data_IF_108099319905
#
_entry.id   IF_108099319905
#
_cell.length_a   1.000
_cell.length_b   1.000
_cell.length_c   1.000
_cell.angle_alpha   90.00
_cell.angle_beta   90.00
_cell.angle_gamma   90.00
#
_symmetry.space_group_name_H-M   'P 1'
#
loop_
_entity.id
_entity.type
_entity.pdbx_description
1 polymer ?
#
# COMPACT_ATOMS: atom_id res chain seq x y z
N UNK A 1 -9.56 -2.17 21.51
CA UNK A 1 -9.50 -1.20 19.98
C UNK A 1 -10.11 -1.49 19.58
N UNK A 2 -10.64 0.00 19.02
CA UNK A 2 -11.73 -0.10 18.04
C UNK A 2 -11.43 -0.32 16.80
N UNK A 3 -12.51 -1.41 15.76
CA UNK A 3 -11.80 -2.17 14.87
C UNK A 3 -12.69 -1.24 13.93
N UNK A 4 -12.67 -0.36 12.62
CA UNK A 4 -13.26 0.01 11.17
C UNK A 4 -12.96 -0.85 10.50
N UNK A 5 -14.33 -1.63 9.83
CA UNK A 5 -14.29 -2.37 8.64
C UNK A 5 -14.53 -1.55 7.64
N UNK A 6 -13.30 -1.56 6.32
CA UNK A 6 -13.62 -0.59 4.80
C UNK A 6 -13.80 -1.66 3.92
N UNK A 7 -14.83 -1.73 2.92
CA UNK A 7 -15.21 -2.63 2.18
C UNK A 7 -15.68 -1.51 0.63
N UNK A 8 -14.82 -1.29 -0.36
CA UNK A 8 -15.05 -0.77 -1.53
C UNK A 8 -15.42 -1.91 -2.81
N UNK A 9 -16.07 -1.42 -3.72
CA UNK A 9 -15.90 -2.60 -4.95
C UNK A 9 -15.28 -3.50 -4.89
N UNK A 10 -13.80 -3.59 -4.84
CA UNK A 10 -13.02 -4.53 -5.46
C UNK A 10 -11.69 -4.44 -4.28
N UNK A 11 -12.23 -4.03 -2.89
CA UNK A 11 -11.07 -4.03 -1.85
C UNK A 11 -11.86 -4.60 -0.30
N UNK A 12 -11.30 -4.96 0.24
CA UNK A 12 -11.25 -4.66 1.56
C UNK A 12 -10.76 -5.00 2.93
N UNK A 13 -10.57 -4.25 3.89
CA UNK A 13 -9.67 -4.30 4.90
C UNK A 13 -10.02 -3.82 6.08
N UNK A 14 -10.33 -4.41 7.40
CA UNK A 14 -9.73 -4.52 8.73
C UNK A 14 -8.63 -3.16 9.04
N UNK A 15 -9.12 -2.44 9.69
CA UNK A 15 -8.26 -1.14 10.44
C UNK A 15 -8.66 -1.26 11.79
N UNK A 16 -7.62 -1.08 12.67
CA UNK A 16 -7.75 -0.89 13.75
C UNK A 16 -6.82 0.25 14.68
N UNK A 17 -7.05 1.05 15.55
CA UNK A 17 -6.32 2.07 15.93
C UNK A 17 -6.92 3.34 16.15
N UNK A 18 -6.09 4.50 16.03
CA UNK A 18 -6.99 5.88 15.95
C UNK A 18 -5.76 6.93 15.94
N UNK A 19 -6.59 8.27 15.57
CA UNK A 19 -5.91 9.49 15.52
C UNK A 19 -5.76 9.99 17.06
N UNK A 20 -4.83 11.33 17.32
CA UNK A 20 -4.36 11.60 18.57
C UNK A 20 -4.35 13.14 18.44
N UNK A 21 -5.21 14.29 18.75
CA UNK A 21 -4.95 15.31 18.18
C UNK A 21 -4.31 16.20 19.51
N UNK A 22 -3.28 16.87 19.44
CA UNK A 22 -2.54 17.65 20.27
C UNK A 22 -3.51 19.32 20.68
N UNK A 23 -4.61 19.34 20.05
CA UNK A 23 -5.35 20.44 19.71
C UNK A 23 -4.07 21.69 20.07
N UNK A 24 -3.38 22.02 19.50
CA UNK A 24 -2.69 23.29 18.81
C UNK A 24 -2.66 23.98 17.85
N UNK A 25 -3.27 23.01 16.84
CA UNK A 25 -2.98 23.64 14.92
C UNK A 25 -2.05 22.30 14.88
N UNK A 26 -1.09 21.57 14.71
CA UNK A 26 -0.26 20.62 14.39
C UNK A 26 -1.04 19.58 13.64
N UNK A 27 -0.38 18.86 13.03
CA UNK A 27 -0.95 17.58 12.54
C UNK A 27 -1.23 16.36 13.95
N UNK A 28 -2.32 15.68 13.42
CA UNK A 28 -2.51 14.31 14.73
C UNK A 28 -0.97 13.12 14.44
N UNK A 29 -1.36 12.96 15.72
CA UNK A 29 -0.45 11.68 16.02
C UNK A 29 -1.38 10.44 15.19
N UNK A 30 -0.50 9.28 14.22
CA UNK A 30 -1.50 8.55 14.37
C UNK A 30 -0.62 7.31 14.80
N UNK A 31 -1.98 6.11 14.88
CA UNK A 31 -1.27 5.02 14.90
C UNK A 31 -2.49 3.79 14.61
N UNK A 32 -2.08 2.80 13.67
CA UNK A 32 -2.72 2.09 12.92
C UNK A 32 -2.45 0.50 12.13
N UNK A 33 -3.00 -0.23 12.03
CA UNK A 33 -2.77 -1.38 11.84
C UNK A 33 -3.71 -1.97 11.14
N UNK A 34 -3.28 -2.31 9.94
CA UNK A 34 -4.09 -2.51 8.80
C UNK A 34 -4.19 -4.10 8.30
N UNK A 35 -5.22 -4.89 8.66
CA UNK A 35 -5.09 -6.18 7.36
C UNK A 35 -6.59 -6.07 6.34
N UNK A 36 -5.29 -6.17 5.22
CA UNK A 36 -6.37 -6.21 4.19
C UNK A 36 -7.06 -7.67 3.62
N UNK A 37 -8.19 -7.88 2.95
CA UNK A 37 -8.56 -8.88 2.44
C UNK A 37 -7.36 -9.38 1.24
N UNK A 38 -7.66 -10.89 0.64
CA UNK A 38 -7.06 -10.85 -0.80
C UNK A 38 -7.71 -10.21 -1.76
N UNK A 39 -6.92 -9.42 -2.43
CA UNK A 39 -7.40 -8.13 -3.67
C UNK A 39 -6.68 -8.47 -4.82
N UNK A 40 -7.23 -8.48 -5.91
CA UNK A 40 -6.67 -8.50 -7.54
C UNK A 40 -5.65 -7.57 -7.12
N UNK A 41 -4.87 -7.80 -8.10
CA UNK A 41 -3.25 -7.16 -8.20
C UNK A 41 -3.66 -5.81 -9.34
N UNK A 42 -4.36 -5.66 -9.79
CA UNK A 42 -4.77 -4.75 -10.87
C UNK A 42 -5.09 -3.74 -10.05
N UNK A 43 -5.90 -3.80 -8.65
CA UNK A 43 -6.76 -2.99 -7.82
C UNK A 43 -5.60 -1.93 -7.47
N UNK A 44 -4.40 -2.68 -7.29
CA UNK A 44 -2.89 -1.73 -6.99
C UNK A 44 -2.68 -0.19 -7.38
N UNK A 45 -3.27 0.13 -8.37
CA UNK A 45 -3.26 0.38 -9.70
C UNK A 45 -4.45 2.36 -8.75
N UNK A 46 -5.33 1.57 -7.95
CA UNK A 46 -5.89 2.95 -7.45
C UNK A 46 -5.03 3.74 -6.40
N UNK A 47 -4.12 3.21 -5.82
CA UNK A 47 -3.31 3.47 -4.49
C UNK A 47 -1.89 4.38 -5.27
N UNK A 48 -1.32 4.28 -6.46
CA UNK A 48 -0.20 5.24 -6.67
C UNK A 48 -0.21 6.51 -6.44
N UNK A 49 0.76 7.17 -5.77
CA UNK A 49 1.21 8.66 -5.55
C UNK A 49 1.21 8.97 -6.63
N UNK A 50 0.43 9.89 -7.74
CA UNK A 50 0.60 9.80 -9.03
C UNK A 50 1.31 11.51 -8.55
N UNK A 51 1.19 12.13 -7.45
CA UNK A 51 1.72 13.50 -6.92
C UNK A 51 3.53 13.42 -7.17
N UNK A 52 3.96 12.35 -6.80
CA UNK A 52 5.13 11.72 -6.67
C UNK A 52 6.32 11.24 -7.73
N UNK A 53 5.38 10.13 -8.39
CA UNK A 53 5.85 9.48 -9.19
C UNK A 53 5.61 9.89 -10.89
N UNK A 54 7.08 9.41 -11.61
CA UNK A 54 7.21 9.98 -12.95
C UNK A 54 6.06 9.62 -13.51
N UNK A 55 5.52 10.43 -14.64
CA UNK A 55 4.54 9.60 -15.73
C UNK A 55 5.00 8.27 -16.36
N UNK A 56 6.10 8.46 -17.05
CA UNK A 56 6.75 6.87 -17.28
C UNK A 56 6.32 5.86 -16.69
N UNK A 57 7.05 6.22 -15.15
CA UNK A 57 6.95 5.04 -13.52
C UNK A 57 5.64 4.75 -14.03
N UNK A 58 4.21 5.81 -13.53
CA UNK A 58 3.06 5.31 -13.66
C UNK A 58 2.76 4.59 -15.13
N UNK A 59 2.64 5.09 -15.94
CA UNK A 59 2.44 4.36 -17.59
C UNK A 59 2.82 2.93 -17.36
N UNK A 60 4.50 2.94 -17.04
CA UNK A 60 4.72 1.33 -16.84
C UNK A 60 4.21 0.72 -16.01
N UNK A 61 4.29 0.89 -14.64
CA UNK A 61 3.19 0.98 -12.88
C UNK A 61 1.64 -0.15 -13.67
N UNK A 62 0.83 0.95 -14.56
CA UNK A 62 -0.28 0.49 -15.85
C UNK A 62 0.28 -0.53 -16.78
N UNK A 63 1.01 -1.16 -16.89
CA UNK A 63 1.29 -1.95 -17.81
C UNK A 63 1.87 -3.18 -17.03
N UNK A 64 2.50 -3.17 -16.40
CA UNK A 64 2.99 -4.12 -15.32
C UNK A 64 2.04 -4.38 -14.36
N UNK A 65 1.34 -4.26 -14.01
CA UNK A 65 0.33 -5.02 -13.25
C UNK A 65 -0.75 -5.66 -13.82
N UNK A 66 -0.90 -6.58 -14.56
CA UNK A 66 -2.03 -6.83 -15.40
C UNK A 66 -2.51 -8.03 -14.63
N UNK A 67 -2.46 -8.80 -14.08
CA UNK A 67 -3.19 -9.65 -13.27
C UNK A 67 -2.74 -10.48 -12.41
N UNK A 68 -3.37 -11.32 -11.29
CA UNK A 68 -3.13 -12.04 -9.85
C UNK A 68 -3.78 -11.61 -8.94
N UNK A 69 -3.58 -11.94 -7.89
CA UNK A 69 -3.88 -11.60 -6.32
C UNK A 69 -3.07 -10.78 -5.29
N UNK A 70 -3.25 -10.12 -4.71
CA UNK A 70 -2.21 -9.89 -3.20
C UNK A 70 -3.02 -10.27 -2.27
N UNK A 71 -2.26 -11.36 -1.43
CA UNK A 71 -2.71 -11.98 -0.26
C UNK A 71 -1.85 -11.32 1.12
N UNK A 72 -2.92 -11.65 2.23
CA UNK A 72 -2.35 -11.79 3.65
C UNK A 72 -1.51 -10.30 3.63
N UNK A 73 -1.83 -9.58 3.16
CA UNK A 73 -1.46 -7.34 3.31
C UNK A 73 -1.99 -7.50 3.99
N UNK A 74 -0.60 -6.79 5.08
CA UNK A 74 -0.69 -6.09 6.19
C UNK A 74 -0.39 -5.09 6.39
N UNK A 75 -0.51 -3.61 6.70
CA UNK A 75 0.12 -2.16 7.02
C UNK A 75 0.01 -2.12 8.29
N UNK A 76 1.41 -0.91 8.74
CA UNK A 76 0.98 -0.31 10.02
C UNK A 76 1.67 1.18 9.65
N UNK A 77 1.07 2.00 10.21
CA UNK A 77 2.13 3.24 10.56
C UNK A 77 1.50 3.95 11.89
N UNK A 78 2.60 4.52 11.93
CA UNK A 78 2.67 5.59 13.71
C UNK A 78 3.48 6.27 13.66
N UNK A 79 3.41 7.39 14.00
CA UNK A 79 4.11 8.39 14.47
C UNK A 79 3.67 10.12 14.59
N UNK A 80 4.05 11.02 14.57
CA UNK A 80 3.19 12.57 14.60
C UNK A 80 3.47 12.83 13.11
N UNK A 81 2.29 13.06 12.45
CA UNK A 81 2.04 13.48 11.10
C UNK A 81 2.62 14.78 10.14
N UNK A 82 3.28 15.39 11.55
CA UNK A 82 3.75 16.49 11.14
C UNK A 82 5.05 16.24 10.72
N UNK A 83 5.82 15.15 11.00
CA UNK A 83 6.86 14.64 10.92
C UNK A 83 7.39 13.36 9.77
N UNK A 84 6.05 13.36 8.85
CA UNK A 84 5.44 12.43 7.64
C UNK A 84 6.66 12.68 6.73
N UNK A 85 7.62 11.64 6.24
CA UNK A 85 7.53 10.65 5.90
C UNK A 85 8.14 9.66 7.34
N UNK A 86 8.60 9.83 8.16
CA UNK A 86 8.85 9.61 9.65
C UNK A 86 10.55 9.25 9.56
N UNK A 87 11.63 10.79 8.60
CA UNK A 87 12.79 10.25 8.21
C UNK A 87 13.51 10.70 9.39
N UNK A 88 13.28 10.73 10.92
CA UNK A 88 14.00 11.15 11.67
C UNK A 88 13.37 9.73 12.69
N UNK A 89 13.45 8.76 12.27
CA UNK A 89 12.66 7.79 13.47
C UNK A 89 12.01 7.73 14.44
N UNK A 90 11.45 9.34 14.12
CA UNK A 90 10.06 9.42 15.13
C UNK A 90 9.01 9.01 14.46
N UNK A 91 8.50 7.93 13.97
CA UNK A 91 7.62 7.11 13.44
C UNK A 91 7.85 5.94 12.83
N UNK A 92 6.96 5.12 11.96
CA UNK A 92 7.48 3.82 11.37
C UNK A 92 5.77 3.63 10.34
N UNK A 93 6.19 3.59 9.36
CA UNK A 93 5.52 3.01 7.98
C UNK A 93 5.86 1.63 7.62
N UNK A 94 4.87 0.87 7.40
CA UNK A 94 5.00 -0.91 6.96
C UNK A 94 3.81 -1.18 6.03
N UNK A 95 4.16 -2.10 5.23
CA UNK A 95 3.08 -2.54 4.07
C UNK A 95 3.84 -3.78 3.80
N UNK A 96 2.88 -4.71 3.89
CA UNK A 96 3.57 -6.06 3.60
C UNK A 96 2.47 -6.58 2.57
N UNK A 97 2.92 -7.43 1.57
CA UNK A 97 1.83 -8.70 1.27
C UNK A 97 2.80 -9.81 0.40
N UNK A 98 1.41 -10.54 -0.34
CA UNK A 98 2.42 -11.27 -1.07
C UNK A 98 1.32 -11.32 -2.19
N UNK A 99 2.45 -11.76 -3.09
CA UNK A 99 1.72 -11.73 -4.95
C UNK A 99 1.58 -13.50 -5.36
N UNK A 100 0.56 -13.97 -5.71
CA UNK A 100 0.46 -15.08 -6.55
C UNK A 100 -0.32 -14.81 -7.49
N UNK A 101 0.19 -15.83 -8.37
CA UNK A 101 -0.06 -16.08 -9.89
C UNK A 101 -0.37 -14.47 -10.41
N UNK A 102 0.61 -14.11 -10.08
CA UNK A 102 1.21 -12.64 -10.98
C UNK A 102 1.35 -12.98 -12.23
N UNK A 103 0.50 -11.59 -13.23
CA UNK A 103 0.82 -11.71 -14.39
C UNK A 103 1.41 -10.00 -14.54
N UNK A 104 2.85 -10.45 -15.11
CA UNK A 104 3.72 -9.14 -15.28
C UNK A 104 4.36 -9.38 -16.88
N UNK A 105 3.83 -7.61 -18.12
CA UNK A 105 4.12 -7.42 -19.06
C UNK A 105 5.10 -6.60 -18.84
N UNK A 106 6.48 -7.37 -18.79
CA UNK A 106 7.54 -6.28 -18.71
C UNK A 106 8.41 -5.37 -19.49
N UNK A 107 8.08 -6.19 -20.84
CA UNK A 107 8.66 -5.47 -21.92
C UNK A 107 7.39 -5.95 -23.37
N UNK A 108 6.72 -5.07 -23.62
CA UNK A 108 5.92 -5.17 -24.76
C UNK A 108 6.28 -6.00 -26.10
N UNK A 109 7.94 -6.19 -26.10
CA UNK A 109 8.26 -7.39 -26.63
C UNK A 109 8.56 -8.73 -26.65
N UNK A 110 8.09 -9.04 -25.29
CA UNK A 110 8.38 -10.08 -24.91
C UNK A 110 6.93 -11.03 -24.33
N UNK A 111 7.09 -12.23 -24.28
CA UNK A 111 6.14 -12.41 -23.59
C UNK A 111 5.53 -12.04 -21.40
N UNK A 112 4.48 -12.21 -21.44
CA UNK A 112 4.30 -11.66 -20.31
C UNK A 112 4.44 -12.59 -18.98
N UNK A 113 5.32 -12.71 -18.12
CA UNK A 113 5.49 -13.14 -16.94
C UNK A 113 4.38 -13.87 -16.21
N UNK A 114 4.21 -15.40 -16.53
CA UNK A 114 3.31 -15.78 -15.67
C UNK A 114 3.16 -16.58 -14.64
N UNK A 115 2.68 -16.61 -13.50
CA UNK A 115 2.40 -17.19 -11.87
C UNK A 115 3.43 -17.31 -10.89
N UNK A 116 3.90 -15.81 -10.98
CA UNK A 116 4.74 -15.00 -10.94
C UNK A 116 4.41 -15.24 -8.69
N UNK A 117 5.24 -15.57 -8.17
CA UNK A 117 5.27 -15.47 -6.81
C UNK A 117 6.59 -14.18 -6.10
N UNK A 118 5.87 -13.15 -5.64
CA UNK A 118 6.64 -12.09 -4.69
C UNK A 118 6.07 -11.92 -3.56
N UNK A 119 7.38 -11.20 -2.70
CA UNK A 119 7.21 -11.11 -1.49
C UNK A 119 6.85 -8.96 -2.04
N UNK A 120 6.27 -8.80 -1.15
CA UNK A 120 6.19 -7.12 -1.49
C UNK A 120 6.75 -6.72 0.39
N UNK A 121 7.54 -5.96 0.27
CA UNK A 121 7.58 -5.20 1.73
C UNK A 121 8.33 -3.64 1.72
N UNK A 122 7.04 -2.83 1.60
CA UNK A 122 7.59 -1.50 1.88
C UNK A 122 8.02 -1.19 3.62
N UNK A 123 9.15 -0.31 3.84
CA UNK A 123 10.00 -0.09 5.15
C UNK A 123 10.10 1.71 5.07
N UNK A 124 9.44 2.20 5.79
CA UNK A 124 10.18 3.81 6.12
C UNK A 124 9.26 4.64 5.11
N UNK A 125 9.83 5.43 4.24
CA UNK A 125 9.49 6.74 3.94
C UNK A 125 8.37 6.50 3.15
N UNK A 126 7.63 5.23 2.76
CA UNK A 126 6.44 5.30 1.66
C UNK A 126 7.05 4.92 -0.20
#
# INVERSE_FOLDING_TARGET
>A
TPALRVQAKDYGASVRGGLWFQNDGSRPRIQLATQLDDVALPVARKFWIRSKMSKAAIDWLDTAVAGGVITGGTGLVSGDLDDWPFDNNDGRFEAFGQIRDGVIPFNPDWPAMEQVQADLRFIGNG
#
